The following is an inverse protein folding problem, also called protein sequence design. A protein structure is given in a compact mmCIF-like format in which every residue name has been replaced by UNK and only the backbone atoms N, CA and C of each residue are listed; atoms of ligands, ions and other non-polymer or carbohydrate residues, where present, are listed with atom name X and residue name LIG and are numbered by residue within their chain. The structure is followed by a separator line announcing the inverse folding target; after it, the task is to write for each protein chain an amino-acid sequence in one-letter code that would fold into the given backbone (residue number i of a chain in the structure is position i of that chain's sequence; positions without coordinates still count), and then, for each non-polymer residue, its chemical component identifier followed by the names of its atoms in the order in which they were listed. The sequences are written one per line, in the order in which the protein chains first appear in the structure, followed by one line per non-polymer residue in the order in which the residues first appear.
data_IF_963099443646
#
_entry.id   IF_963099443646
#
_cell.length_a   1.000
_cell.length_b   1.000
_cell.length_c   1.000
_cell.angle_alpha   90.00
_cell.angle_beta   90.00
_cell.angle_gamma   90.00
#
_symmetry.space_group_name_H-M   'P 1'
#
loop_
_entity.id
_entity.type
_entity.pdbx_description
1 polymer ?
#
# COMPACT_ATOMS: atom_id res chain seq x y z
N UNK A 1 6.35 21.28 15.61
CA UNK A 1 4.95 20.73 14.88
C UNK A 1 4.66 21.26 13.27
N UNK A 2 5.08 22.35 13.04
CA UNK A 2 5.05 22.89 11.50
C UNK A 2 6.08 21.97 10.68
N UNK A 3 7.54 21.59 11.18
CA UNK A 3 8.04 20.78 10.36
C UNK A 3 7.31 19.36 10.34
N UNK A 4 6.65 19.07 11.17
CA UNK A 4 5.78 17.61 11.01
C UNK A 4 5.03 17.26 9.89
N UNK A 5 4.32 18.41 10.10
CA UNK A 5 2.80 18.51 9.13
C UNK A 5 3.72 18.91 7.79
N UNK A 6 4.63 19.84 7.79
CA UNK A 6 4.90 20.13 6.21
C UNK A 6 5.38 18.98 5.80
N UNK A 7 6.12 17.87 6.70
CA UNK A 7 6.23 16.91 5.88
C UNK A 7 5.57 16.01 5.63
N UNK A 8 4.68 15.74 6.41
CA UNK A 8 3.55 14.56 6.09
C UNK A 8 2.68 15.38 4.91
N UNK A 9 2.38 16.18 4.83
CA UNK A 9 2.00 16.62 3.91
C UNK A 9 2.47 16.97 2.52
N UNK A 10 3.55 17.13 2.23
CA UNK A 10 4.71 16.93 1.04
C UNK A 10 4.79 15.51 0.75
N UNK A 11 5.00 14.40 1.28
CA UNK A 11 5.49 13.22 0.81
C UNK A 11 4.38 12.42 0.87
N UNK A 12 3.13 12.67 2.11
CA UNK A 12 2.03 11.27 1.92
C UNK A 12 1.57 11.17 0.76
N UNK A 13 1.06 12.39 -0.17
CA UNK A 13 0.04 12.17 -1.35
C UNK A 13 0.59 11.87 -2.50
N UNK A 14 2.43 12.22 -2.20
CA UNK A 14 3.43 11.71 -3.47
C UNK A 14 3.70 9.78 -3.34
N UNK A 15 3.76 9.48 -2.00
CA UNK A 15 4.31 8.44 -1.98
C UNK A 15 2.72 7.46 -1.54
N UNK A 16 1.72 7.84 -1.39
CA UNK A 16 0.65 6.94 -1.31
C UNK A 16 0.22 6.96 -3.32
N UNK A 17 0.66 7.35 -3.83
CA UNK A 17 0.36 7.47 -5.26
C UNK A 17 1.03 6.30 -5.90
N UNK A 18 2.48 6.94 -5.60
CA UNK A 18 3.50 5.95 -5.77
C UNK A 18 3.39 4.48 -5.88
N UNK A 19 2.71 4.22 -4.63
CA UNK A 19 2.57 2.43 -4.59
C UNK A 19 1.76 2.22 -5.36
N UNK A 20 0.23 3.15 -5.53
CA UNK A 20 -1.07 2.35 -5.66
C UNK A 20 -0.71 2.43 -7.13
N UNK A 21 -0.02 3.38 -7.92
CA UNK A 21 0.44 3.02 -8.97
C UNK A 21 0.85 1.97 -9.74
N UNK A 22 1.93 1.74 -8.59
CA UNK A 22 3.13 0.35 -8.67
C UNK A 22 2.42 -0.48 -8.89
N UNK A 23 1.55 -1.10 -7.55
CA UNK A 23 0.53 -2.33 -7.40
C UNK A 23 -0.45 -2.92 -8.46
N UNK A 24 -1.16 -1.37 -9.34
CA UNK A 24 -1.72 -1.47 -10.33
C UNK A 24 -1.43 -1.62 -11.45
N UNK A 25 0.00 -1.33 -11.29
CA UNK A 25 1.25 -2.04 -12.53
C UNK A 25 1.15 -3.14 -12.51
N UNK A 26 1.93 -3.66 -11.63
CA UNK A 26 1.82 -5.63 -11.60
C UNK A 26 0.66 -6.17 -11.50
N UNK A 27 -0.67 -5.80 -10.95
CA UNK A 27 -1.75 -6.06 -11.78
C UNK A 27 -2.42 -6.21 -12.62
N UNK A 28 -1.97 -4.81 -13.52
CA UNK A 28 -1.66 -4.99 -15.20
C UNK A 28 -0.83 -5.94 -16.03
N UNK A 29 0.08 -5.72 -15.91
CA UNK A 29 1.22 -6.70 -16.02
C UNK A 29 1.10 -8.20 -15.91
N UNK A 30 0.43 -8.72 -14.91
CA UNK A 30 -0.11 -9.89 -14.49
C UNK A 30 -1.31 -10.59 -15.58
N UNK A 31 -1.96 -9.55 -15.62
CA UNK A 31 -3.01 -9.57 -16.88
C UNK A 31 -2.74 -9.97 -17.96
N UNK A 32 -1.63 -8.91 -18.42
CA UNK A 32 -1.26 -9.17 -20.00
C UNK A 32 -0.89 -10.95 -20.01
N UNK A 33 0.14 -10.95 -18.80
CA UNK A 33 0.90 -12.31 -19.22
C UNK A 33 -0.13 -13.67 -18.46
N UNK A 34 -1.81 -13.18 -18.17
CA UNK A 34 -2.61 -14.09 -18.05
C UNK A 34 -3.18 -14.55 -16.94
N UNK A 35 -2.08 -13.50 -15.74
CA UNK A 35 -3.14 -14.12 -14.36
C UNK A 35 -4.31 -12.82 -14.49
N UNK A 36 -5.43 -13.13 -14.17
CA UNK A 36 -6.45 -12.20 -13.87
C UNK A 36 -6.94 -11.85 -12.62
N UNK A 37 -6.06 -12.57 -11.61
CA UNK A 37 -6.29 -12.76 -10.28
C UNK A 37 -7.12 -10.84 -9.34
N UNK A 38 -5.62 -10.28 -9.70
CA UNK A 38 -5.81 -8.79 -9.38
C UNK A 38 -7.14 -7.72 -9.94
N UNK A 39 -7.01 -8.17 -10.91
CA UNK A 39 -7.75 -7.71 -12.32
C UNK A 39 -9.72 -8.31 -11.85
N UNK A 40 -9.60 -9.49 -11.74
CA UNK A 40 -10.92 -10.19 -11.37
C UNK A 40 -11.47 -9.58 -9.73
N UNK A 41 -9.78 -9.40 -8.87
CA UNK A 41 -10.67 -8.63 -7.24
C UNK A 41 -10.42 -7.06 -7.40
N UNK A 42 -10.31 -6.56 -8.88
CA UNK A 42 -10.85 -5.22 -8.69
C UNK A 42 -9.95 -4.44 -8.36
N UNK A 43 -8.42 -4.91 -8.39
CA UNK A 43 -7.13 -4.34 -7.74
C UNK A 43 -6.24 -3.43 -8.70
N UNK A 44 -6.48 -3.81 -9.66
CA UNK A 44 -6.51 -2.91 -10.80
C UNK A 44 -6.76 -1.23 -11.27
N UNK A 45 -6.47 -0.76 -10.17
CA UNK A 45 -7.23 0.61 -9.81
C UNK A 45 -6.43 2.08 -9.26
N UNK A 46 -6.32 3.26 -9.66
CA UNK A 46 -6.18 4.29 -9.11
C UNK A 46 -6.21 4.36 -7.81
N UNK A 47 -7.38 3.76 -7.28
CA UNK A 47 -8.10 4.08 -6.21
C UNK A 47 -6.87 3.29 -5.07
N UNK A 48 -6.25 4.19 -4.13
CA UNK A 48 -5.57 3.33 -2.93
C UNK A 48 -6.38 2.49 -1.75
N UNK A 49 -7.74 2.81 -1.52
CA UNK A 49 -8.30 1.73 -0.53
C UNK A 49 -8.84 0.84 -1.00
N UNK A 50 -8.26 0.52 -2.59
CA UNK A 50 -8.82 -1.08 -2.94
C UNK A 50 -7.46 -1.97 -2.72
N UNK A 51 -5.93 -1.71 -2.16
CA UNK A 51 -5.19 -2.11 -2.20
C UNK A 51 -4.70 -1.82 -0.72
N UNK A 52 -5.56 -1.64 0.26
CA UNK A 52 -5.41 -1.69 1.92
C UNK A 52 -6.10 -3.41 1.84
N UNK A 53 -5.00 -4.39 2.63
CA UNK A 53 -5.36 -5.44 3.10
C UNK A 53 -5.36 -5.28 4.36
N UNK A 54 -6.34 -5.77 5.19
CA UNK A 54 -6.71 -5.58 6.44
C UNK A 54 -5.47 -6.33 7.32
N UNK A 55 -5.17 -7.36 7.05
CA UNK A 55 -4.38 -8.74 7.36
C UNK A 55 -2.53 -8.07 7.02
N UNK A 56 -2.43 -8.12 6.09
CA UNK A 56 -0.62 -7.68 5.50
C UNK A 56 -0.85 -5.49 5.81
N UNK A 57 -2.01 -5.59 5.70
CA UNK A 57 -1.58 -3.58 6.18
C UNK A 57 -1.22 -3.38 7.77
N UNK A 58 -2.37 -4.00 8.15
CA UNK A 58 -2.90 -3.86 9.99
C UNK A 58 -2.45 -4.65 10.87
N UNK A 59 -2.84 -5.66 10.48
CA UNK A 59 -2.58 -6.90 11.51
C UNK A 59 -0.72 -7.54 11.57
N UNK A 60 -0.45 -7.33 10.60
CA UNK A 60 0.87 -8.40 9.97
C UNK A 60 2.10 -7.17 11.28
N UNK A 61 1.75 -5.77 10.76
CA UNK A 61 2.30 -4.34 11.31
C UNK A 61 2.46 -4.41 13.00
N UNK A 62 1.22 -4.50 13.43
CA UNK A 62 0.95 -4.86 14.78
C UNK A 62 1.74 -5.90 15.20
N UNK A 63 0.97 -7.08 14.62
CA UNK A 63 1.92 -8.38 15.50
C UNK A 63 3.36 -8.21 15.53
N UNK A 64 4.12 -7.55 14.62
CA UNK A 64 5.34 -7.25 14.31
C UNK A 64 5.91 -6.28 15.51
N UNK A 65 5.12 -5.38 15.41
CA UNK A 65 5.64 -3.79 16.70
C UNK A 65 5.27 -4.66 17.88
N UNK A 66 4.47 -5.57 18.35
CA UNK A 66 4.70 -6.63 19.96
C UNK A 66 5.56 -7.52 20.05
N UNK A 67 5.64 -8.24 19.27
CA UNK A 67 6.92 -9.47 18.81
C UNK A 67 8.20 -8.98 18.53
N UNK A 68 8.54 -7.40 18.20
CA UNK A 68 9.52 -6.89 18.65
C UNK A 68 9.87 -5.71 19.51
N UNK A 69 8.72 -5.88 20.20
CA UNK A 69 8.77 -4.76 20.99
C UNK A 69 9.24 -3.35 20.49
N UNK A 70 8.99 -3.12 19.68
CA UNK A 70 8.71 -1.83 18.67
C UNK A 70 9.73 -1.49 17.83
N UNK A 71 11.02 -2.85 17.76
CA UNK A 71 11.86 -2.47 16.89
C UNK A 71 12.02 -2.20 15.32
N UNK A 72 11.01 -2.84 14.97
CA UNK A 72 10.89 -2.70 13.58
C UNK A 72 9.81 -1.20 12.91
N UNK A 73 9.95 -0.54 14.36
CA UNK A 73 8.99 1.41 13.68
C UNK A 73 10.42 2.33 14.58
#
# INVERSE_FOLDING_TARGET
MDQLIQAVTVYALPVLFAITLHEAAHGYAARYFGDNTAYMMGRVSLNPVRHIDPIGTILVPLILYFATSGAFL
#
